data_IF_479333617136
#
_entry.id   IF_479333617136
#
_cell.length_a   1.000
_cell.length_b   1.000
_cell.length_c   1.000
_cell.angle_alpha   90.00
_cell.angle_beta   90.00
_cell.angle_gamma   90.00
#
_symmetry.space_group_name_H-M   'P 1'
#
loop_
_entity.id
_entity.type
_entity.pdbx_description
1 polymer ?
#
# COMPACT_ATOMS: atom_id res chain seq x y z
N UNK A 1 -7.41 -7.28 -47.03
CA UNK A 1 -7.31 -6.12 -46.25
C UNK A 1 -7.00 -6.40 -45.04
N UNK A 2 -5.59 -6.44 -44.13
CA UNK A 2 -5.50 -6.61 -42.89
C UNK A 2 -5.61 -5.03 -42.51
N UNK A 3 -6.30 -5.07 -41.21
CA UNK A 3 -6.75 -3.42 -40.92
C UNK A 3 -5.17 -3.25 -40.26
N UNK A 4 -4.93 -1.93 -40.39
CA UNK A 4 -3.60 -0.88 -40.00
C UNK A 4 -3.89 -1.44 -38.28
N UNK A 5 -3.42 -2.10 -37.75
CA UNK A 5 -3.39 -1.55 -35.96
C UNK A 5 -1.94 -1.34 -35.72
N UNK A 6 -2.38 -0.17 -35.23
CA UNK A 6 -1.12 0.82 -34.29
C UNK A 6 -1.45 0.39 -32.89
N UNK A 7 0.12 -0.50 -32.40
CA UNK A 7 0.26 -0.14 -30.98
C UNK A 7 0.37 1.17 -30.30
N UNK A 8 -0.28 1.79 -29.78
CA UNK A 8 -0.39 3.42 -29.29
C UNK A 8 0.53 3.19 -27.96
N UNK A 9 0.55 2.00 -26.90
CA UNK A 9 0.97 1.77 -25.70
C UNK A 9 -0.28 1.23 -24.81
N UNK A 10 0.28 1.78 -23.28
CA UNK A 10 -0.22 1.05 -22.14
C UNK A 10 -1.30 2.38 -21.48
N UNK A 11 -2.87 2.17 -21.91
CA UNK A 11 -3.79 3.60 -21.16
C UNK A 11 -3.46 3.75 -20.28
N UNK A 12 -2.97 2.73 -18.86
CA UNK A 12 -2.69 3.15 -17.95
C UNK A 12 -1.69 4.20 -17.53
N UNK A 13 -1.06 4.64 -18.50
CA UNK A 13 -0.29 5.69 -18.45
C UNK A 13 -1.00 6.93 -18.24
N UNK A 14 -2.21 7.10 -18.78
CA UNK A 14 -2.87 8.51 -19.41
C UNK A 14 -4.35 9.01 -18.33
N UNK A 15 -4.19 7.80 -17.11
CA UNK A 15 -4.55 8.50 -15.80
C UNK A 15 -4.18 9.17 -15.04
N UNK A 16 -5.08 10.37 -14.74
CA UNK A 16 -4.69 11.23 -13.68
C UNK A 16 -5.20 10.80 -12.06
N UNK A 17 -3.89 10.98 -12.07
CA UNK A 17 -3.93 10.28 -10.31
C UNK A 17 -4.11 11.64 -9.35
N UNK A 18 -4.55 11.71 -8.10
CA UNK A 18 -5.38 12.43 -7.26
C UNK A 18 -4.20 12.85 -6.48
N UNK A 19 -4.22 14.55 -6.65
CA UNK A 19 -3.13 15.34 -5.45
C UNK A 19 -3.69 15.27 -4.55
N UNK A 20 -2.80 15.30 -3.30
CA UNK A 20 -3.15 15.41 -2.40
C UNK A 20 -2.53 16.67 -1.57
N UNK A 21 -3.44 17.90 -1.50
CA UNK A 21 -2.98 18.67 -0.64
C UNK A 21 -2.05 18.43 1.09
N UNK A 22 -0.98 19.58 1.29
CA UNK A 22 -0.85 19.62 2.57
C UNK A 22 -1.50 19.89 4.07
N UNK A 23 -2.99 20.43 3.44
CA UNK A 23 -3.81 20.03 4.22
C UNK A 23 -4.65 19.09 4.59
N UNK A 24 -5.35 18.58 3.18
CA UNK A 24 -5.69 16.99 3.06
C UNK A 24 -4.57 16.11 3.81
N UNK A 25 -3.51 16.21 4.14
CA UNK A 25 -2.48 15.04 4.20
C UNK A 25 -2.55 15.07 5.43
N UNK A 26 -2.72 16.41 6.10
CA UNK A 26 -2.66 16.97 7.77
C UNK A 26 -3.72 16.15 8.40
N UNK A 27 -4.64 16.44 7.43
CA UNK A 27 -6.49 15.85 8.16
C UNK A 27 -6.48 14.25 7.88
N UNK A 28 -5.54 13.83 7.26
CA UNK A 28 -5.74 12.33 7.01
C UNK A 28 -4.86 11.43 8.11
N UNK A 29 -3.84 11.99 8.44
CA UNK A 29 -2.84 11.67 9.30
C UNK A 29 -3.79 12.07 11.12
N UNK A 30 -4.67 12.97 11.10
CA UNK A 30 -5.09 13.16 12.40
C UNK A 30 -6.32 11.84 12.35
N UNK A 31 -7.17 11.81 11.20
CA UNK A 31 -7.59 11.00 11.23
C UNK A 31 -7.98 9.67 11.52
N UNK A 32 -6.55 8.77 10.92
CA UNK A 32 -6.05 7.33 11.10
C UNK A 32 -4.73 7.73 12.30
N UNK A 33 -4.87 8.82 12.76
CA UNK A 33 -4.10 8.47 14.00
C UNK A 33 -2.65 8.51 14.44
N UNK A 34 -1.81 8.74 13.17
CA UNK A 34 -0.60 8.69 12.70
C UNK A 34 -0.22 9.78 12.72
N UNK A 35 0.81 10.46 13.84
CA UNK A 35 1.64 10.99 14.24
C UNK A 35 2.25 11.75 12.91
N UNK A 36 2.59 12.93 13.22
CA UNK A 36 3.68 13.46 12.15
C UNK A 36 4.99 13.21 11.96
N UNK A 37 5.66 12.20 12.85
CA UNK A 37 6.85 12.05 13.12
C UNK A 37 7.44 10.50 12.90
N UNK A 38 6.56 9.07 12.50
CA UNK A 38 6.66 7.97 12.91
C UNK A 38 6.61 7.44 10.91
N UNK A 39 7.50 6.72 11.28
CA UNK A 39 7.22 5.86 10.03
C UNK A 39 5.85 5.28 9.44
N UNK A 40 5.60 5.70 8.17
CA UNK A 40 4.38 4.65 7.69
C UNK A 40 4.17 3.79 6.68
N UNK A 41 4.05 2.75 6.69
CA UNK A 41 4.59 2.06 6.00
C UNK A 41 3.23 1.67 5.42
N UNK A 42 2.89 1.61 4.18
CA UNK A 42 1.68 1.39 3.52
C UNK A 42 1.81 -0.22 2.29
N UNK A 43 1.01 -0.81 2.98
CA UNK A 43 0.97 -1.97 2.15
C UNK A 43 -0.42 -2.30 1.51
N UNK A 44 -0.51 -2.26 0.18
CA UNK A 44 -1.77 -1.47 -0.71
C UNK A 44 -2.15 -2.95 -1.69
N UNK A 45 -3.05 -3.19 -2.04
CA UNK A 45 -3.39 -5.06 -2.87
C UNK A 45 -3.18 -5.83 -2.00
N UNK A 46 -2.45 -6.08 -1.26
CA UNK A 46 -2.32 -7.46 -0.79
C UNK A 46 -3.06 -8.33 -1.07
N UNK A 47 -2.59 -9.77 -0.79
CA UNK A 47 -3.15 -10.72 -1.11
C UNK A 47 -2.91 -11.64 -0.19
N UNK A 48 -3.58 -12.87 0.08
CA UNK A 48 -3.66 -14.04 0.71
C UNK A 48 -2.25 -14.68 0.96
N UNK A 49 -1.20 -14.52 1.39
CA UNK A 49 0.11 -15.05 1.70
C UNK A 49 0.89 -14.10 1.38
N UNK A 50 0.75 -13.36 1.22
CA UNK A 50 1.23 -11.67 1.60
C UNK A 50 1.35 -10.97 2.80
N UNK A 51 0.26 -11.32 3.39
CA UNK A 51 0.43 -10.92 4.79
C UNK A 51 0.79 -10.94 6.16
N UNK A 52 1.23 -12.38 5.74
CA UNK A 52 2.12 -12.88 6.66
C UNK A 52 3.70 -12.97 6.38
N UNK A 53 4.03 -12.32 5.71
CA UNK A 53 5.65 -12.06 5.47
C UNK A 53 5.38 -10.00 6.12
N UNK A 54 4.67 -9.64 6.02
CA UNK A 54 4.08 -8.27 5.73
C UNK A 54 4.45 -7.83 7.46
N UNK A 55 3.65 -8.21 8.27
CA UNK A 55 3.76 -8.68 9.58
C UNK A 55 4.74 -9.01 10.30
N UNK A 56 5.26 -10.26 10.00
CA UNK A 56 6.70 -10.86 10.37
C UNK A 56 7.83 -9.41 9.92
N UNK A 57 7.82 -8.70 8.68
CA UNK A 57 8.82 -7.75 8.64
C UNK A 57 8.19 -6.63 9.81
N UNK A 58 6.98 -6.15 9.54
CA UNK A 58 6.68 -5.37 10.09
C UNK A 58 7.18 -4.60 11.82
N UNK A 59 6.62 -6.42 12.62
CA UNK A 59 7.57 -6.08 13.91
C UNK A 59 8.80 -6.55 13.79
N UNK A 60 9.87 -6.57 12.70
CA UNK A 60 11.32 -6.35 13.43
C UNK A 60 11.42 -4.60 13.38
N UNK A 61 10.55 -4.32 12.38
CA UNK A 61 10.34 -2.74 11.88
C UNK A 61 9.95 -2.08 13.40
N UNK A 62 8.88 -2.41 14.13
CA UNK A 62 8.73 -1.61 15.95
C UNK A 62 10.31 -1.93 16.72
N UNK A 63 11.00 -2.94 16.16
CA UNK A 63 12.07 -2.96 17.12
C UNK A 63 13.03 -2.16 17.00
N UNK A 64 13.17 -1.01 15.92
CA UNK A 64 13.87 -0.34 15.75
C UNK A 64 13.43 0.85 16.12
N UNK A 65 11.80 0.79 15.32
CA UNK A 65 11.09 2.35 15.24
C UNK A 65 9.64 1.95 15.87
N UNK A 66 9.60 2.00 17.18
CA UNK A 66 8.40 1.59 18.36
C UNK A 66 7.01 2.00 17.75
N UNK A 67 6.84 3.40 16.99
CA UNK A 67 6.30 4.09 16.67
C UNK A 67 5.91 4.18 15.36
N UNK A 68 6.61 3.44 14.33
CA UNK A 68 5.79 2.89 13.50
C UNK A 68 4.83 2.66 12.81
N UNK A 69 3.95 2.38 11.68
CA UNK A 69 2.57 2.68 11.66
C UNK A 69 2.48 1.26 10.05
N UNK A 70 1.39 1.05 10.07
CA UNK A 70 1.67 0.14 9.44
C UNK A 70 -0.11 0.17 8.49
N UNK A 71 -0.35 0.99 7.54
CA UNK A 71 -1.69 0.48 6.60
C UNK A 71 -1.42 -0.25 4.95
N UNK A 72 -2.70 -1.51 6.08
CA UNK A 72 -2.55 -2.43 5.33
C UNK A 72 -3.71 -2.43 4.36
N UNK A 73 -3.97 -2.73 3.44
CA UNK A 73 -5.29 -2.87 2.29
C UNK A 73 -5.17 -3.87 1.08
N UNK A 74 -5.93 -5.02 1.89
CA UNK A 74 -6.23 -6.23 0.87
C UNK A 74 -7.20 -5.75 0.09
N UNK A 75 -6.63 -6.74 -1.17
CA UNK A 75 -7.39 -6.61 -2.50
C UNK A 75 -9.09 -6.54 -2.43
N UNK A 76 -8.78 -7.58 -2.05
CA UNK A 76 -10.88 -8.04 -1.70
C UNK A 76 -11.00 -7.61 0.06
N UNK A 77 -11.87 -6.49 0.22
CA UNK A 77 -11.85 -5.70 1.28
C UNK A 77 -13.20 -6.37 1.80
N UNK A 78 -13.57 -7.57 1.99
CA UNK A 78 -14.24 -8.48 2.57
C UNK A 78 -13.59 -9.04 3.49
N UNK A 79 -11.74 -9.55 3.34
CA UNK A 79 -11.30 -10.01 4.05
C UNK A 79 -10.38 -9.01 5.13
N UNK A 80 -11.07 -7.75 5.51
CA UNK A 80 -10.65 -6.66 6.37
C UNK A 80 -9.98 -7.54 7.74
N UNK A 81 -11.66 -7.97 8.52
CA UNK A 81 -11.57 -8.39 9.88
C UNK A 81 -10.55 -10.21 9.84
N UNK A 82 -10.41 -10.79 8.53
CA UNK A 82 -9.27 -11.54 8.52
C UNK A 82 -7.91 -11.16 8.59
N UNK A 83 -7.72 -10.28 7.56
CA UNK A 83 -6.62 -9.96 7.92
C UNK A 83 -6.41 -9.01 9.58
N UNK A 84 -6.92 -8.11 9.80
CA UNK A 84 -7.33 -7.99 11.58
C UNK A 84 -7.14 -9.20 11.97
N UNK A 85 -7.58 -10.13 12.41
CA UNK A 85 -7.29 -11.52 13.04
C UNK A 85 -5.92 -12.06 12.95
N UNK A 86 -5.37 -11.74 11.33
CA UNK A 86 -4.28 -12.55 11.38
C UNK A 86 -3.14 -11.54 11.91
N UNK A 87 -3.32 -10.21 12.20
CA UNK A 87 -2.34 -9.37 12.54
C UNK A 87 -2.09 -9.89 14.04
N UNK A 88 -3.04 -9.98 14.82
CA UNK A 88 -3.14 -10.57 16.06
C UNK A 88 -2.57 -11.78 16.56
N UNK A 89 -2.23 -12.68 15.27
CA UNK A 89 -1.70 -13.94 15.89
C UNK A 89 0.15 -13.24 16.12
N UNK A 90 0.25 -12.24 15.07
CA UNK A 90 1.85 -12.06 15.10
C UNK A 90 1.76 -11.26 16.32
N UNK A 91 0.94 -10.83 17.35
CA UNK A 91 1.12 -10.03 18.76
C UNK A 91 0.71 -8.34 18.13
N UNK A 92 0.36 -8.13 17.26
CA UNK A 92 -0.08 -7.06 16.63
C UNK A 92 -1.55 -6.58 16.97
N UNK A 93 -1.67 -4.82 17.49
CA UNK A 93 -2.62 -5.01 17.66
C UNK A 93 -3.63 -4.40 16.43
N UNK A 94 -4.47 -4.24 15.71
CA UNK A 94 -5.06 -3.88 14.52
C UNK A 94 -6.61 -3.04 14.50
N UNK A 95 -7.08 -2.66 14.31
CA UNK A 95 -8.10 -1.81 13.66
C UNK A 95 -8.61 -1.96 12.14
N UNK A 96 -9.65 -2.23 11.59
CA UNK A 96 -10.12 -2.03 10.49
C UNK A 96 -11.03 -0.61 10.47
N UNK A 97 -10.47 -0.30 8.96
CA UNK A 97 -11.14 1.16 9.12
C UNK A 97 -12.39 1.12 8.88
N UNK A 98 -13.21 0.22 8.55
CA UNK A 98 -14.64 -0.04 8.69
C UNK A 98 -15.40 0.45 10.43
N UNK A 99 -14.37 -0.09 11.46
CA UNK A 99 -14.61 -0.12 12.62
C UNK A 99 -14.15 1.13 13.71
N UNK A 100 -13.42 1.79 12.49
CA UNK A 100 -12.73 3.65 13.33
C UNK A 100 -13.94 4.70 13.74
N UNK A 101 -14.12 4.79 14.79
CA UNK A 101 -15.22 5.92 14.80
C UNK A 101 -14.33 7.31 15.51
N UNK A 102 -13.30 7.43 16.11
CA UNK A 102 -12.32 8.18 15.89
C UNK A 102 -11.40 8.09 15.53
N UNK A 103 -10.25 8.89 15.59
CA UNK A 103 -8.68 8.93 15.21
C UNK A 103 -7.98 7.44 16.36
N UNK A 104 -7.20 6.70 15.71
CA UNK A 104 -6.54 5.61 16.12
C UNK A 104 -5.65 6.04 17.42
N UNK A 105 -5.54 5.00 18.33
CA UNK A 105 -4.67 5.10 19.49
C UNK A 105 -3.46 5.08 19.41
N UNK A 106 -1.82 5.28 20.20
CA UNK A 106 -0.86 4.86 20.11
C UNK A 106 -0.69 3.09 19.84
N UNK A 107 -1.43 2.89 20.44
CA UNK A 107 -1.37 1.24 21.44
C UNK A 107 -1.80 0.40 19.83
N UNK A 108 -2.60 1.31 18.88
CA UNK A 108 -2.62 0.27 18.01
C UNK A 108 -1.66 0.56 16.63
N UNK A 109 -0.87 0.15 16.53
CA UNK A 109 0.27 0.17 14.79
C UNK A 109 -0.20 -0.22 13.93
N UNK A 110 -1.38 -0.87 13.64
CA UNK A 110 -2.20 -1.65 12.42
C UNK A 110 -3.51 -1.25 12.12
N UNK A 111 -3.84 -0.19 10.79
CA UNK A 111 -4.90 0.28 10.27
C UNK A 111 -5.19 -1.00 8.92
N UNK A 112 -6.27 -1.89 9.23
CA UNK A 112 -6.63 -2.26 7.60
C UNK A 112 -7.57 -1.77 7.15
N UNK A 113 -7.25 -0.81 5.80
CA UNK A 113 -8.03 -0.35 5.17
C UNK A 113 -9.04 -1.32 4.28
N UNK A 114 -10.36 -1.56 4.86
CA UNK A 114 -11.26 -2.31 4.35
C UNK A 114 -12.80 -1.88 3.68
N UNK A 115 -12.03 -0.30 3.73
CA UNK A 115 -13.08 0.49 2.59
C UNK A 115 -12.81 0.59 1.05
N UNK A 116 -13.35 1.37 0.48
CA UNK A 116 -13.20 1.34 -0.92
C UNK A 116 -13.07 3.04 -1.60
N UNK A 117 -12.12 3.54 -2.35
CA UNK A 117 -11.51 4.49 -2.67
C UNK A 117 -10.88 5.69 -2.15
N UNK A 118 -10.43 5.25 -0.82
CA UNK A 118 -9.54 5.52 -0.04
C UNK A 118 -8.18 5.52 -0.39
N UNK A 119 -7.51 4.51 -0.95
CA UNK A 119 -6.00 3.57 -0.68
C UNK A 119 -5.07 4.95 -1.87
N UNK A 120 -6.07 5.18 -2.97
CA UNK A 120 -5.05 6.00 -3.88
C UNK A 120 -4.93 7.24 -3.01
N UNK A 121 -5.59 8.18 -2.44
CA UNK A 121 -4.64 9.37 -1.91
C UNK A 121 -4.15 8.55 -0.43
N UNK A 122 -4.42 7.57 0.15
CA UNK A 122 -3.63 7.60 1.17
C UNK A 122 -2.14 7.35 1.21
N UNK A 123 -1.83 6.44 -0.29
CA UNK A 123 -0.15 6.71 -0.67
C UNK A 123 0.32 7.75 -0.29
N UNK A 124 -0.32 9.19 -0.59
CA UNK A 124 0.49 10.03 -0.21
C UNK A 124 1.22 10.23 1.44
N UNK A 125 0.53 9.14 2.06
CA UNK A 125 0.98 9.77 4.02
C UNK A 125 2.45 8.46 4.14
N UNK A 126 2.70 7.81 3.10
CA UNK A 126 3.57 6.64 3.39
C UNK A 126 4.85 7.00 3.08
N UNK A 127 5.58 6.73 3.72
CA UNK A 127 7.43 7.08 4.08
C UNK A 127 7.90 5.60 2.85
N UNK A 128 7.08 4.42 2.87
CA UNK A 128 7.51 3.06 2.08
C UNK A 128 6.03 2.67 1.60
N UNK A 129 6.16 2.80 0.15
CA UNK A 129 4.87 1.44 -0.13
C UNK A 129 5.12 -0.16 -0.65
N UNK A 130 4.71 -0.76 -0.34
CA UNK A 130 4.47 -2.12 -0.72
C UNK A 130 3.57 -2.31 -1.29
N UNK A 131 3.54 -2.77 -2.97
CA UNK A 131 2.44 -3.17 -3.44
C UNK A 131 2.45 -4.53 -3.69
N UNK A 132 1.25 -5.25 -3.05
CA UNK A 132 0.85 -6.38 -3.14
C UNK A 132 0.18 -6.97 -4.66
N UNK A 133 0.08 -8.49 -4.50
CA UNK A 133 -0.21 -9.33 -5.52
C UNK A 133 1.18 -9.64 -5.93
N UNK A 134 2.39 -9.40 -5.23
CA UNK A 134 3.93 -9.24 -6.14
C UNK A 134 4.90 -10.18 -5.60
N UNK A 135 4.62 -10.68 -4.01
CA UNK A 135 5.10 -12.13 -3.56
C UNK A 135 4.61 -12.91 -3.69
N UNK A 136 3.08 -13.06 -4.36
CA UNK A 136 2.58 -14.08 -4.85
C UNK A 136 2.30 -14.19 -6.11
N UNK A 137 1.63 -15.29 -7.04
CA UNK A 137 1.94 -15.05 -8.58
C UNK A 137 0.47 -14.78 -8.99
N UNK A 138 0.26 -14.02 -8.24
CA UNK A 138 -1.02 -13.00 -9.30
C UNK A 138 -0.53 -12.13 -10.39
N UNK A 139 0.88 -11.13 -10.21
CA UNK A 139 1.06 -10.44 -11.08
C UNK A 139 1.14 -9.06 -10.87
N UNK A 140 1.59 -8.78 -9.98
CA UNK A 140 1.14 -7.59 -8.98
C UNK A 140 0.12 -6.54 -9.16
N UNK A 141 0.31 -5.53 -9.01
CA UNK A 141 -1.21 -4.28 -9.07
C UNK A 141 -0.15 -3.11 -9.26
N UNK A 142 -1.08 -2.24 -10.16
CA UNK A 142 -0.71 -0.91 -10.15
C UNK A 142 0.48 0.28 -9.68
N UNK A 143 1.57 0.59 -9.93
CA UNK A 143 2.67 0.92 -9.31
C UNK A 143 2.81 2.66 -9.47
N UNK A 144 1.91 2.69 -10.71
CA UNK A 144 1.85 3.87 -10.75
C UNK A 144 1.16 4.72 -10.16
N UNK A 145 0.14 4.30 -9.13
CA UNK A 145 -0.28 5.30 -8.21
C UNK A 145 0.37 5.54 -7.07
N UNK A 146 1.23 5.58 -6.03
CA UNK A 146 1.81 5.18 -5.40
C UNK A 146 3.17 6.32 -5.91
N UNK A 147 3.57 5.53 -7.05
CA UNK A 147 4.85 6.88 -7.85
C UNK A 147 4.21 8.17 -8.18
N UNK A 148 3.25 8.12 -8.63
CA UNK A 148 2.31 9.98 -8.62
C UNK A 148 2.63 10.70 -7.13
N UNK A 149 2.69 9.81 -6.41
CA UNK A 149 3.03 10.56 -5.01
C UNK A 149 4.61 11.21 -4.37
N UNK A 150 5.40 10.43 -5.19
CA UNK A 150 6.98 10.65 -5.34
C UNK A 150 7.37 9.32 -3.99
N UNK A 151 6.82 8.57 -3.93
CA UNK A 151 6.89 7.47 -3.03
C UNK A 151 7.70 6.25 -3.23
N UNK A 152 9.02 6.13 -2.24
CA UNK A 152 9.64 5.07 -2.65
C UNK A 152 8.90 3.72 -2.53
N UNK A 153 9.03 2.53 -3.35
CA UNK A 153 7.70 1.60 -3.79
C UNK A 153 8.56 0.10 -3.34
N UNK A 154 8.08 -0.87 -2.66
CA UNK A 154 8.52 -1.82 -3.20
C UNK A 154 7.51 -3.34 -3.40
N UNK A 155 7.99 -3.93 -4.51
CA UNK A 155 7.57 -4.97 -5.13
C UNK A 155 8.09 -6.28 -4.57
N UNK A 156 7.55 -7.38 -5.07
CA UNK A 156 7.88 -8.90 -4.65
C UNK A 156 8.16 -9.09 -6.42
N UNK A 157 8.38 -10.78 -6.47
CA UNK A 157 9.33 -10.78 -8.09
C UNK A 157 8.27 -11.05 -8.85
N UNK A 158 6.91 -11.16 -8.63
CA UNK A 158 5.80 -11.51 -9.23
C UNK A 158 5.18 -10.45 -10.12
N UNK A 159 5.83 -9.66 -10.69
CA UNK A 159 5.48 -8.31 -11.93
C UNK A 159 4.57 -8.56 -13.03
N UNK A 160 4.29 -9.73 -13.31
CA UNK A 160 4.24 -10.04 -14.95
C UNK A 160 2.89 -9.42 -15.40
N UNK A 161 1.62 -8.34 -14.93
CA UNK A 161 0.89 -7.88 -15.42
C UNK A 161 1.22 -6.33 -15.93
N UNK A 162 2.83 -6.14 -14.86
CA UNK A 162 3.26 -4.83 -15.15
C UNK A 162 4.55 -4.22 -15.05
N UNK A 163 5.14 -5.46 -16.11
CA UNK A 163 6.12 -5.78 -16.58
C UNK A 163 7.09 -4.05 -17.44
N UNK A 164 6.43 -3.90 -18.17
CA UNK A 164 7.05 -2.27 -18.38
C UNK A 164 6.92 -1.30 -17.48
N UNK A 165 5.86 -1.05 -16.62
CA UNK A 165 6.06 0.13 -15.73
C UNK A 165 7.15 -0.15 -14.68
N UNK A 166 6.95 -1.40 -14.25
CA UNK A 166 7.91 -1.83 -12.99
C UNK A 166 9.55 -1.83 -13.99
N UNK A 167 9.87 -2.30 -14.91
CA UNK A 167 10.90 -2.05 -15.19
C UNK A 167 11.54 -0.43 -15.68
N UNK A 168 10.65 0.25 -16.09
CA UNK A 168 10.76 1.90 -16.20
C UNK A 168 11.12 2.30 -14.58
N UNK A 169 10.30 1.85 -13.74
CA UNK A 169 10.20 2.93 -12.56
C UNK A 169 11.45 2.47 -11.98
N UNK A 170 12.29 0.87 -11.76
CA UNK A 170 13.14 0.36 -11.30
C UNK A 170 14.50 1.04 -11.82
N UNK A 171 14.74 1.17 -13.55
CA UNK A 171 16.06 1.79 -13.93
C UNK A 171 15.58 3.41 -13.63
N UNK A 172 14.91 3.87 -13.10
CA UNK A 172 14.99 4.89 -12.36
C UNK A 172 14.97 4.82 -10.92
N UNK A 173 15.25 3.82 -10.05
CA UNK A 173 15.45 3.63 -8.71
C UNK A 173 13.99 4.32 -7.91
N UNK A 174 13.11 4.25 -8.72
CA UNK A 174 11.24 4.63 -7.68
C UNK A 174 10.82 3.55 -7.67
N UNK A 175 11.30 1.95 -8.16
CA UNK A 175 11.29 0.82 -7.31
C UNK A 175 11.74 -0.31 -6.96
N UNK A 176 11.75 -0.76 -5.98
CA UNK A 176 12.96 -1.99 -5.70
C UNK A 176 12.43 -3.30 -5.79
N UNK A 177 12.57 -4.34 -5.94
CA UNK A 177 12.26 -5.61 -5.86
C UNK A 177 12.87 -6.44 -4.78
N UNK A 178 11.70 -6.67 -3.74
CA UNK A 178 12.59 -7.77 -2.79
C UNK A 178 11.97 -8.91 -2.62
#
# INVERSE_FOLDING_TARGET
HTPDITVTGNMKYDQTYATVSNEEKQSLLEEFGFGNNHPIIIAGSTHKGEEETIFETFKQVLQEYPQARLLIAPREIYRGHDVQNLAKRYELNAICRSDMTEPVHEGIPVVVLDTIGELGRLYSLGDIIFVGGSLVKTGGHNILEPAAHGKPILVGPYMFNFKEIFALLHSRHACEQV
#
